data_IF_232719001730
#
_entry.id   IF_232719001730
#
_cell.length_a   1.000
_cell.length_b   1.000
_cell.length_c   1.000
_cell.angle_alpha   90.00
_cell.angle_beta   90.00
_cell.angle_gamma   90.00
#
_symmetry.space_group_name_H-M   'P 1'
#
loop_
_entity.id
_entity.type
_entity.pdbx_description
1 polymer ?
#
# COMPACT_ATOMS: atom_id res chain seq x y z
N UNK A 1 -0.11 -1.52 -13.72
CA UNK A 1 -0.95 -1.84 -12.73
C UNK A 1 -1.54 -1.16 -11.29
N UNK A 2 -2.37 -0.97 -10.50
CA UNK A 2 -2.17 0.10 -9.42
C UNK A 2 -1.90 -1.27 -8.36
N UNK A 3 -1.02 -1.29 -7.40
CA UNK A 3 -1.02 -2.54 -6.76
C UNK A 3 -2.24 -2.37 -5.34
N UNK A 4 -2.86 -3.29 -5.44
CA UNK A 4 -4.35 -3.67 -4.58
C UNK A 4 -4.18 -4.26 -3.48
N UNK A 5 -4.28 -3.80 -2.75
CA UNK A 5 -3.92 -4.67 -1.19
C UNK A 5 -5.78 -4.75 -0.18
N UNK A 6 -6.10 -5.59 0.00
CA UNK A 6 -7.00 -5.34 0.97
C UNK A 6 -6.38 -6.08 2.73
N UNK A 7 -7.08 -5.15 3.58
CA UNK A 7 -6.51 -4.91 4.78
C UNK A 7 -7.31 -5.80 5.72
N UNK A 8 -6.73 -6.78 7.00
CA UNK A 8 -7.79 -7.80 7.56
C UNK A 8 -8.32 -6.92 8.00
N UNK A 9 -9.35 -6.01 8.07
CA UNK A 9 -10.17 -5.20 8.19
C UNK A 9 -11.44 -5.20 7.53
N UNK A 10 -10.89 -5.66 6.17
CA UNK A 10 -11.29 -5.75 4.55
C UNK A 10 -12.10 -4.41 4.00
N UNK A 11 -10.92 -3.21 4.29
CA UNK A 11 -10.71 -2.37 3.23
C UNK A 11 -9.75 -2.17 2.38
N UNK A 12 -10.38 -1.88 0.79
CA UNK A 12 -9.12 -2.26 -0.29
C UNK A 12 -8.49 -0.61 0.26
N UNK A 13 -7.06 -1.13 0.15
CA UNK A 13 -5.92 -0.05 -0.09
C UNK A 13 -5.38 0.39 -1.68
N UNK A 14 -4.95 1.19 -2.42
CA UNK A 14 -3.74 1.21 -3.15
C UNK A 14 -2.51 1.79 -3.16
N UNK A 15 -1.59 1.11 -3.65
CA UNK A 15 0.08 1.77 -3.56
C UNK A 15 -0.18 3.06 -4.51
N UNK A 16 0.10 3.98 -3.34
CA UNK A 16 0.45 5.50 -4.47
C UNK A 16 2.32 5.94 -3.83
N UNK A 17 2.77 6.44 -4.79
CA UNK A 17 3.86 7.40 -4.72
C UNK A 17 3.80 8.66 -4.95
N UNK A 18 4.50 9.50 -3.47
CA UNK A 18 4.37 11.18 -3.86
C UNK A 18 5.79 11.40 -3.40
N UNK A 19 6.81 11.70 -4.90
CA UNK A 19 8.31 11.62 -4.99
C UNK A 19 8.97 10.74 -4.28
N UNK A 20 8.93 10.90 -3.02
CA UNK A 20 9.63 9.54 -1.88
C UNK A 20 9.27 8.73 -1.44
N UNK A 21 8.13 9.66 -0.79
CA UNK A 21 6.89 8.77 -0.20
C UNK A 21 6.12 7.77 -0.90
N UNK A 22 5.64 6.47 -0.16
CA UNK A 22 5.37 5.45 -0.56
C UNK A 22 4.17 5.04 0.54
N UNK A 23 2.93 5.01 -0.11
CA UNK A 23 1.26 5.72 1.00
C UNK A 23 0.44 4.64 0.26
N UNK A 24 -0.38 4.17 1.21
CA UNK A 24 -1.49 2.84 0.57
C UNK A 24 -3.41 4.09 1.13
N UNK A 25 -3.56 4.49 -0.21
CA UNK A 25 -4.83 5.25 -0.44
C UNK A 25 -6.04 4.49 -0.73
N UNK A 26 -7.27 4.88 -0.64
CA UNK A 26 -8.47 4.01 -0.54
C UNK A 26 -8.74 4.33 -2.18
N UNK A 27 -8.27 5.84 -2.82
CA UNK A 27 -7.96 6.04 -4.12
C UNK A 27 -7.60 5.19 -5.46
N UNK A 28 -8.38 3.94 -6.28
CA UNK A 28 -7.56 3.52 -7.11
C UNK A 28 -7.19 4.33 -8.17
N UNK A 29 -7.22 6.22 -8.56
CA UNK A 29 -6.60 6.59 -9.46
C UNK A 29 -5.44 7.36 -8.80
N UNK A 30 -4.56 6.92 -10.13
CA UNK A 30 -3.09 7.57 -10.31
C UNK A 30 -2.36 6.27 -8.95
N UNK A 31 -2.93 5.20 -8.48
CA UNK A 31 -2.05 4.06 -8.05
C UNK A 31 -0.35 3.69 -8.88
N UNK A 32 0.49 3.69 -8.25
CA UNK A 32 1.49 2.64 -8.89
C UNK A 32 1.54 1.23 -8.74
N UNK A 33 2.57 0.05 -9.34
CA UNK A 33 2.86 -0.97 -8.99
C UNK A 33 3.95 -1.28 -7.92
N UNK A 34 3.87 -1.67 -6.85
CA UNK A 34 5.01 -2.89 -5.86
C UNK A 34 5.99 -2.24 -6.45
N UNK A 35 6.95 -1.31 -6.18
CA UNK A 35 8.71 -1.21 -6.28
C UNK A 35 9.44 -2.83 -5.77
N UNK A 36 10.32 -3.42 -6.91
CA UNK A 36 10.80 -4.39 -6.56
C UNK A 36 11.91 -4.36 -5.07
N UNK A 37 11.45 -5.25 -4.34
CA UNK A 37 12.47 -5.30 -3.14
C UNK A 37 11.37 -4.47 -2.52
N UNK A 38 10.27 -4.25 -2.09
CA UNK A 38 9.52 -3.74 -0.83
C UNK A 38 8.32 -5.11 -0.82
N UNK A 39 7.77 -5.39 0.50
CA UNK A 39 6.98 -5.95 1.06
C UNK A 39 6.08 -5.02 1.45
N UNK A 40 4.86 -5.40 1.16
CA UNK A 40 3.15 -5.01 1.64
C UNK A 40 3.17 -6.14 3.40
N UNK A 41 3.34 -4.99 4.39
CA UNK A 41 2.84 -5.49 5.53
C UNK A 41 1.92 -4.75 6.33
N UNK A 42 1.10 -5.40 7.13
CA UNK A 42 -0.34 -4.81 7.96
C UNK A 42 0.70 -4.82 9.04
N UNK A 43 0.05 -3.06 9.59
CA UNK A 43 0.41 -2.38 11.45
C UNK A 43 -0.57 -3.47 11.80
N UNK A 44 -0.13 -4.20 12.43
CA UNK A 44 -1.27 -4.79 13.46
C UNK A 44 -2.47 -4.14 14.42
N UNK A 45 -1.58 -3.27 14.87
CA UNK A 45 -2.20 -2.45 15.95
C UNK A 45 -3.30 -1.10 15.18
N UNK A 46 -3.00 -0.64 13.93
CA UNK A 46 -3.43 0.30 13.15
C UNK A 46 -5.04 -0.29 12.31
N UNK A 47 -4.17 -1.47 11.85
CA UNK A 47 -4.82 -2.33 10.80
C UNK A 47 -4.00 -1.32 9.20
N UNK A 48 -3.22 -0.91 9.43
CA UNK A 48 -2.89 0.10 7.96
C UNK A 48 -1.71 -0.74 7.19
N UNK A 49 -2.03 -0.93 6.30
CA UNK A 49 -1.48 -1.65 5.02
C UNK A 49 -0.10 -0.14 5.10
N UNK A 50 1.28 -1.07 4.93
CA UNK A 50 2.22 -0.18 4.94
C UNK A 50 3.50 -0.96 4.06
N UNK A 51 4.01 -0.16 3.36
CA UNK A 51 5.59 -1.23 2.77
C UNK A 51 6.67 -1.34 3.37
N UNK A 52 7.57 -2.38 3.62
CA UNK A 52 8.77 -2.28 3.88
C UNK A 52 9.68 -2.58 3.12
N UNK A 53 10.68 -2.09 2.96
CA UNK A 53 12.02 -2.82 1.93
C UNK A 53 12.53 -4.27 2.80
N UNK A 54 12.54 -5.50 2.14
CA UNK A 54 13.12 -6.40 2.01
C UNK A 54 14.69 -6.41 2.39
#
# INVERSE_FOLDING_TARGET
>A
MAYEHTNSKGKKYYLHSRGHLYFFSKNPAEGIDLPAGYKVVENQTTGLPMIKKE
#
